data_IF_744967057308
#
_entry.id   IF_744967057308
#
_cell.length_a   1.000
_cell.length_b   1.000
_cell.length_c   1.000
_cell.angle_alpha   90.00
_cell.angle_beta   90.00
_cell.angle_gamma   90.00
#
_symmetry.space_group_name_H-M   'P 1'
#
loop_
_entity.id
_entity.type
_entity.pdbx_description
1 polymer ?
#
# COMPACT_ATOMS: atom_id res chain seq x y z
N UNK A 1 13.47 -5.47 27.50
CA UNK A 1 12.70 -6.14 26.70
C UNK A 1 13.87 -6.29 25.37
N UNK A 2 13.98 -7.58 25.11
CA UNK A 2 15.11 -8.28 23.99
C UNK A 2 14.22 -7.66 22.72
N UNK A 3 14.54 -6.91 22.01
CA UNK A 3 13.86 -6.56 20.64
C UNK A 3 14.02 -8.02 19.89
N UNK A 4 12.69 -8.59 19.29
CA UNK A 4 12.45 -9.83 18.43
C UNK A 4 12.78 -9.29 17.24
N UNK A 5 13.54 -7.99 16.89
CA UNK A 5 14.36 -7.69 15.83
C UNK A 5 15.68 -7.74 15.66
N UNK A 6 16.43 -8.12 16.73
CA UNK A 6 17.53 -8.34 16.94
C UNK A 6 18.24 -9.79 16.64
N UNK A 7 17.46 -10.39 16.84
CA UNK A 7 17.83 -11.71 16.30
C UNK A 7 18.14 -12.10 14.72
N UNK A 8 19.19 -11.95 14.18
CA UNK A 8 19.59 -12.01 12.87
C UNK A 8 19.86 -13.44 12.96
N UNK A 9 18.74 -14.54 12.89
CA UNK A 9 18.59 -15.44 11.98
C UNK A 9 19.13 -15.27 10.74
N UNK A 10 19.50 -15.64 10.42
CA UNK A 10 19.74 -15.58 8.79
C UNK A 10 18.95 -16.55 8.23
N UNK A 11 18.28 -15.46 6.80
CA UNK A 11 17.47 -15.85 5.98
C UNK A 11 18.25 -17.22 4.96
N UNK A 12 19.25 -16.88 4.69
CA UNK A 12 20.33 -17.17 4.09
C UNK A 12 20.36 -19.12 4.49
N UNK A 13 19.85 -19.67 5.83
CA UNK A 13 19.43 -21.13 6.01
C UNK A 13 18.24 -21.50 4.32
N UNK A 14 17.50 -20.38 3.98
CA UNK A 14 16.61 -21.23 3.16
C UNK A 14 17.20 -21.13 1.62
N UNK A 15 18.33 -21.37 1.68
CA UNK A 15 19.13 -21.48 0.12
C UNK A 15 18.93 -23.33 0.33
N UNK A 16 18.81 -24.14 1.38
CA UNK A 16 18.89 -25.21 2.02
C UNK A 16 17.25 -25.52 2.10
N UNK A 17 16.63 -25.19 2.90
CA UNK A 17 15.37 -25.03 2.90
C UNK A 17 14.12 -24.96 2.12
N UNK A 18 14.68 -24.06 1.24
CA UNK A 18 13.71 -24.16 0.34
C UNK A 18 14.31 -23.26 -1.30
N UNK A 19 15.09 -24.06 -2.01
CA UNK A 19 16.04 -23.39 -2.98
C UNK A 19 15.19 -23.01 -3.80
N UNK A 20 14.45 -23.87 -5.00
CA UNK A 20 14.06 -23.10 -5.75
C UNK A 20 12.58 -22.38 -5.41
N UNK A 21 11.77 -21.93 -4.46
CA UNK A 21 10.95 -21.17 -3.65
C UNK A 21 11.82 -19.77 -3.81
N UNK A 22 12.68 -19.89 -2.99
CA UNK A 22 13.93 -18.77 -2.88
C UNK A 22 14.50 -18.00 -3.87
N UNK A 23 14.76 -18.82 -5.12
CA UNK A 23 15.06 -18.75 -6.56
C UNK A 23 14.06 -17.39 -7.19
N UNK A 24 13.11 -18.34 -7.04
CA UNK A 24 11.48 -17.89 -7.90
C UNK A 24 11.37 -16.52 -7.66
N UNK A 25 11.50 -16.39 -5.99
CA UNK A 25 11.08 -15.07 -5.18
C UNK A 25 11.84 -14.31 -5.25
N UNK A 26 13.46 -14.32 -5.47
CA UNK A 26 14.16 -13.42 -5.89
C UNK A 26 14.19 -12.71 -7.32
N UNK A 27 13.88 -13.95 -8.59
CA UNK A 27 13.80 -13.73 -9.79
C UNK A 27 12.82 -12.35 -9.76
N UNK A 28 11.16 -13.08 -9.32
CA UNK A 28 10.18 -12.08 -8.93
C UNK A 28 10.39 -10.91 -8.71
N UNK A 29 11.06 -10.30 -7.46
CA UNK A 29 11.71 -9.08 -6.94
C UNK A 29 12.35 -8.79 -8.15
N UNK A 30 13.35 -9.26 -8.12
CA UNK A 30 14.17 -8.94 -9.90
C UNK A 30 13.27 -7.99 -10.59
N UNK A 31 12.59 -8.73 -11.49
CA UNK A 31 11.48 -8.07 -12.66
C UNK A 31 10.67 -7.16 -12.10
N UNK A 32 10.27 -7.28 -10.69
CA UNK A 32 9.35 -6.30 -10.11
C UNK A 32 9.69 -5.15 -10.37
N UNK A 33 11.47 -4.54 -9.55
CA UNK A 33 12.20 -3.69 -9.40
C UNK A 33 13.15 -2.96 -10.54
N UNK A 34 13.35 -3.47 -11.59
CA UNK A 34 13.81 -3.02 -13.11
C UNK A 34 13.14 -1.64 -13.40
N UNK A 35 13.69 -1.08 -14.06
CA UNK A 35 13.20 0.61 -14.22
C UNK A 35 12.58 0.25 -15.96
N UNK A 36 11.58 0.65 -15.73
CA UNK A 36 10.68 0.81 -17.06
C UNK A 36 9.76 1.88 -17.33
N UNK A 37 8.22 1.80 -17.09
CA UNK A 37 7.44 3.07 -17.47
C UNK A 37 7.45 3.64 -15.73
N UNK A 38 7.73 3.26 -14.77
CA UNK A 38 8.35 3.53 -13.45
C UNK A 38 9.82 3.27 -13.05
N UNK A 39 10.38 4.21 -12.77
CA UNK A 39 11.84 4.28 -12.71
C UNK A 39 12.26 3.69 -10.87
N UNK A 40 13.22 3.06 -10.93
CA UNK A 40 13.49 2.06 -9.81
C UNK A 40 13.44 3.36 -8.32
N UNK A 41 13.83 4.68 -8.82
CA UNK A 41 13.58 5.23 -7.45
C UNK A 41 11.87 5.38 -6.92
N UNK A 42 11.07 5.75 -8.15
CA UNK A 42 9.85 5.12 -8.07
C UNK A 42 9.19 4.00 -7.46
N UNK A 43 9.70 2.96 -7.85
CA UNK A 43 9.55 1.67 -7.52
C UNK A 43 9.89 1.55 -5.78
N UNK A 44 10.85 1.74 -5.50
CA UNK A 44 11.47 1.94 -4.33
C UNK A 44 10.31 2.65 -3.17
N UNK A 45 10.18 4.25 -3.49
CA UNK A 45 9.07 5.19 -3.06
C UNK A 45 7.34 4.19 -2.88
N UNK A 46 7.21 3.78 -3.57
CA UNK A 46 5.50 2.82 -2.93
C UNK A 46 6.37 1.79 -2.67
N UNK A 47 7.20 1.21 -3.06
CA UNK A 47 7.47 0.25 -1.62
C UNK A 47 7.84 0.61 -0.48
N UNK A 48 8.49 1.89 0.14
CA UNK A 48 8.44 2.40 1.42
C UNK A 48 6.55 2.34 1.91
N UNK A 49 5.78 3.37 0.77
CA UNK A 49 4.53 3.59 0.75
C UNK A 49 3.30 2.01 1.41
N UNK A 50 3.98 1.24 0.65
CA UNK A 50 3.29 -0.08 0.85
C UNK A 50 4.47 -1.40 1.95
N UNK A 51 5.25 -0.85 2.92
CA UNK A 51 5.56 -1.40 4.24
C UNK A 51 4.93 -1.01 5.45
N UNK A 52 4.50 0.48 4.99
CA UNK A 52 3.49 0.70 6.12
C UNK A 52 1.96 0.34 6.49
N UNK A 53 1.82 -0.18 5.52
CA UNK A 53 0.13 -0.97 4.95
C UNK A 53 0.50 -2.71 5.41
N UNK A 54 1.64 -3.01 5.03
CA UNK A 54 1.92 -4.23 5.61
C UNK A 54 2.65 -4.26 7.39
N UNK A 55 3.04 -3.41 7.51
CA UNK A 55 3.72 -3.06 8.73
C UNK A 55 4.68 -3.72 9.51
N UNK A 56 5.68 -4.17 8.52
CA UNK A 56 6.83 -5.01 8.24
C UNK A 56 7.98 -3.95 8.69
N UNK A 57 8.78 -4.22 9.37
CA UNK A 57 9.43 -3.21 10.20
C UNK A 57 11.06 -3.64 9.36
N UNK A 58 11.28 -4.96 8.84
CA UNK A 58 12.48 -5.03 8.27
C UNK A 58 11.83 -4.63 6.51
N UNK A 59 10.86 -4.66 6.43
CA UNK A 59 10.45 -3.86 5.16
C UNK A 59 10.66 -2.21 4.51
N UNK A 60 10.52 -1.70 6.19
CA UNK A 60 10.57 -0.44 6.12
C UNK A 60 12.03 0.07 5.97
N UNK A 61 13.10 -0.75 7.00
CA UNK A 61 14.25 -0.57 6.87
C UNK A 61 14.58 -1.07 5.88
N UNK A 62 14.42 -1.73 5.22
CA UNK A 62 15.09 -1.86 3.65
C UNK A 62 15.17 -1.86 2.66
N UNK A 63 13.39 -1.16 2.26
CA UNK A 63 13.32 -0.20 0.93
C UNK A 63 13.40 1.13 1.36
N UNK A 64 13.36 1.87 2.44
CA UNK A 64 13.89 2.80 2.89
C UNK A 64 15.46 3.19 2.69
N UNK A 65 15.92 2.26 2.95
CA UNK A 65 17.86 2.37 2.93
C UNK A 65 17.74 2.30 1.01
N UNK A 66 16.95 1.67 0.77
CA UNK A 66 17.21 1.41 -0.88
C UNK A 66 16.63 2.24 -1.80
N UNK A 67 15.48 3.00 -1.50
CA UNK A 67 15.04 4.24 -1.97
C UNK A 67 15.75 5.42 -2.10
N UNK A 68 16.70 5.92 -0.68
CA UNK A 68 18.11 6.70 -0.37
C UNK A 68 18.73 6.27 -1.26
N UNK A 69 19.36 5.55 -1.32
CA UNK A 69 20.63 4.54 -2.29
C UNK A 69 20.04 5.15 -3.82
N UNK A 70 19.10 5.03 -4.49
CA UNK A 70 18.72 5.34 -5.92
C UNK A 70 17.91 7.04 -5.53
N UNK A 71 18.40 7.85 -4.92
CA UNK A 71 18.41 9.40 -4.58
C UNK A 71 16.50 9.83 -4.12
N UNK A 72 15.95 9.07 -3.55
CA UNK A 72 14.72 9.55 -2.94
C UNK A 72 15.07 10.56 -1.45
N UNK A 73 14.47 12.00 -1.39
CA UNK A 73 14.47 11.73 -0.27
C UNK A 73 13.66 11.85 0.56
N UNK A 74 13.72 12.10 1.90
CA UNK A 74 12.85 11.61 3.32
C UNK A 74 11.59 12.97 3.03
N UNK A 75 11.54 13.71 2.62
CA UNK A 75 10.09 14.51 2.44
C UNK A 75 9.12 13.87 1.03
N UNK A 76 9.81 13.31 -0.01
CA UNK A 76 9.33 12.07 -0.65
C UNK A 76 8.76 10.96 -0.39
N UNK A 77 9.32 10.37 0.70
CA UNK A 77 9.19 9.16 1.27
C UNK A 77 8.06 9.40 2.24
N UNK A 78 8.24 11.10 2.88
CA UNK A 78 7.14 11.52 3.83
C UNK A 78 5.70 11.41 3.32
N UNK A 79 5.89 12.15 1.83
CA UNK A 79 4.52 12.30 1.32
C UNK A 79 3.81 11.02 0.91
N UNK A 80 4.67 10.03 0.31
CA UNK A 80 4.11 8.64 -0.07
C UNK A 80 3.46 8.05 1.14
N UNK A 81 4.15 8.26 2.58
CA UNK A 81 3.30 7.67 3.70
C UNK A 81 2.26 8.31 4.15
N UNK A 82 2.09 9.34 4.29
CA UNK A 82 0.94 10.29 4.20
C UNK A 82 -0.32 9.97 3.09
N UNK A 83 0.04 9.66 2.06
CA UNK A 83 -0.85 8.90 0.97
C UNK A 83 -1.80 7.31 1.42
N UNK A 84 -0.20 6.94 2.03
CA UNK A 84 -0.74 5.50 2.51
C UNK A 84 -1.66 5.76 3.97
N UNK A 85 -1.38 6.68 4.42
CA UNK A 85 -2.54 7.18 5.60
C UNK A 85 -4.10 7.50 4.95
N UNK A 86 -3.79 8.34 3.87
CA UNK A 86 -4.89 8.69 3.79
C UNK A 86 -5.80 7.59 3.16
N UNK A 87 -5.66 6.84 2.13
CA UNK A 87 -6.12 5.70 1.89
C UNK A 87 -6.46 4.55 2.91
N UNK A 88 -5.55 4.16 3.35
CA UNK A 88 -6.37 3.38 4.76
C UNK A 88 -7.51 4.34 6.03
N UNK A 89 -7.35 5.65 5.88
CA UNK A 89 -8.53 6.12 6.22
C UNK A 89 -9.80 5.68 5.38
N UNK A 90 -9.06 6.70 4.24
CA UNK A 90 -10.29 6.07 3.07
C UNK A 90 -11.04 4.99 2.91
N UNK A 91 -10.07 4.13 3.00
CA UNK A 91 -10.73 2.06 2.95
C UNK A 91 -11.71 2.38 4.70
N UNK A 92 -11.66 2.57 5.41
CA UNK A 92 -12.91 2.35 7.10
C UNK A 92 -13.44 3.85 6.18
N UNK A 93 -13.54 4.90 5.90
CA UNK A 93 -14.65 5.94 5.14
C UNK A 93 -15.40 5.38 4.49
N UNK A 94 -15.13 4.39 3.34
CA UNK A 94 -16.02 4.22 2.22
C UNK A 94 -16.77 2.39 2.53
N UNK A 95 -16.04 1.88 3.26
CA UNK A 95 -16.59 0.77 4.03
C UNK A 95 -17.80 0.85 5.01
N UNK A 96 -17.67 2.85 5.70
CA UNK A 96 -18.95 2.44 6.68
C UNK A 96 -20.16 2.67 5.96
N UNK A 97 -20.48 2.34 4.76
CA UNK A 97 -21.51 1.98 3.16
C UNK A 97 -21.95 0.87 4.07
N UNK A 98 -21.15 -0.17 4.41
CA UNK A 98 -21.91 -1.19 4.96
C UNK A 98 -22.88 -1.18 6.05
N UNK A 99 -22.51 -0.26 6.71
CA UNK A 99 -23.20 0.11 8.08
C UNK A 99 -24.79 0.14 8.12
N UNK A 100 -25.35 1.20 6.98
CA UNK A 100 -26.12 1.42 6.35
C UNK A 100 -26.74 0.07 5.70
N UNK A 101 -26.36 -0.18 5.08
CA UNK A 101 -26.58 -1.78 4.23
C UNK A 101 -27.08 -2.22 5.16
N UNK A 102 -25.93 -2.65 5.97
CA UNK A 102 -26.89 -4.00 7.55
C UNK A 102 -28.28 -3.69 7.78
N UNK A 103 -28.37 -2.31 7.84
CA UNK A 103 -29.71 -2.15 8.15
C UNK A 103 -30.98 -1.82 6.98
N UNK A 104 -30.66 -1.73 6.48
CA UNK A 104 -31.48 -1.91 5.09
C UNK A 104 -32.20 -3.31 4.57
N UNK A 105 -33.49 -3.61 4.94
CA UNK A 105 -33.95 -4.45 4.46
C UNK A 105 -33.91 -4.71 2.35
N UNK A 106 -34.17 -3.80 2.34
CA UNK A 106 -33.89 -3.57 0.67
C UNK A 106 -32.54 -3.58 -0.02
N UNK A 107 -31.36 -3.52 0.98
CA UNK A 107 -29.95 -3.57 0.34
C UNK A 107 -29.73 -4.72 -0.43
N UNK A 108 -29.19 -4.00 -1.68
CA UNK A 108 -28.45 -5.35 -2.80
C UNK A 108 -27.98 -6.24 -2.07
N UNK A 109 -27.81 -7.36 -2.65
CA UNK A 109 -26.75 -9.01 -2.15
C UNK A 109 -25.91 -8.39 -2.72
N UNK A 110 -25.14 -7.59 -3.57
CA UNK A 110 -23.75 -6.95 -4.04
C UNK A 110 -23.24 -6.05 -2.99
N UNK A 111 -22.09 -6.65 -2.36
CA UNK A 111 -21.87 -5.55 -0.90
C UNK A 111 -20.70 -4.52 -2.18
N UNK A 112 -20.31 -4.70 -3.19
CA UNK A 112 -19.32 -3.80 -3.33
C UNK A 112 -19.90 -2.74 -4.89
N UNK A 113 -21.30 -2.52 -4.47
CA UNK A 113 -21.70 -1.43 -6.01
C UNK A 113 -21.47 -0.02 -5.22
N UNK A 114 -20.81 0.52 -6.96
CA UNK A 114 -20.47 1.69 -6.42
C UNK A 114 -21.80 2.94 -5.74
N UNK A 115 -23.10 2.53 -6.65
CA UNK A 115 -24.08 3.45 -5.43
C UNK A 115 -23.53 3.08 -4.28
N UNK A 116 -23.50 2.04 -3.02
CA UNK A 116 -22.80 2.47 -2.01
C UNK A 116 -22.40 3.86 -1.40
N UNK A 117 -21.40 4.24 -2.83
CA UNK A 117 -20.85 5.52 -1.84
C UNK A 117 -21.34 6.78 -1.95
N UNK A 118 -22.88 6.67 -2.40
CA UNK A 118 -23.99 7.39 -2.24
C UNK A 118 -24.40 7.92 -0.70
N UNK A 119 -24.05 6.43 0.10
CA UNK A 119 -24.40 6.33 1.48
C UNK A 119 -23.35 7.31 2.29
N UNK A 120 -22.61 7.39 1.75
CA UNK A 120 -21.49 8.41 2.83
C UNK A 120 -22.10 9.21 2.59
N UNK A 121 -23.19 10.27 2.60
CA UNK A 121 -23.83 11.15 2.97
C UNK A 121 -24.32 11.01 4.45
N UNK A 122 -24.81 9.70 4.15
CA UNK A 122 -25.44 9.29 6.18
C UNK A 122 -24.14 9.73 7.23
N UNK A 123 -22.89 9.07 6.61
CA UNK A 123 -21.60 9.91 7.44
C UNK A 123 -21.46 11.05 7.42
N UNK A 124 -21.48 11.77 6.89
CA UNK A 124 -21.83 13.58 7.05
C UNK A 124 -22.74 13.67 7.76
N UNK A 125 -24.27 12.84 8.07
CA UNK A 125 -24.68 13.67 8.55
C UNK A 125 -24.64 13.24 10.02
N UNK A 126 -23.78 12.30 10.30
CA UNK A 126 -23.44 11.92 11.84
C UNK A 126 -22.14 12.52 12.50
N UNK A 127 -21.50 13.07 11.94
CA UNK A 127 -20.64 12.71 11.98
C UNK A 127 -19.76 14.30 10.97
N UNK A 128 -19.93 15.20 10.87
CA UNK A 128 -19.74 16.43 9.88
C UNK A 128 -18.35 16.92 10.11
N UNK A 129 -17.75 17.15 11.52
CA UNK A 129 -16.74 17.98 11.67
C UNK A 129 -15.35 16.56 11.39
N UNK A 130 -15.63 15.42 11.94
CA UNK A 130 -14.59 14.26 11.32
C UNK A 130 -14.24 14.18 9.57
N UNK A 131 -15.68 14.58 9.31
CA UNK A 131 -15.39 13.83 7.98
C UNK A 131 -15.34 15.05 6.88
N UNK A 132 -15.19 16.27 6.91
CA UNK A 132 -14.62 17.52 6.76
C UNK A 132 -12.77 17.79 7.35
N UNK A 133 -12.52 16.99 8.54
CA UNK A 133 -11.69 16.43 8.92
C UNK A 133 -10.46 15.92 7.77
N UNK A 134 -11.48 14.63 7.73
CA UNK A 134 -10.92 13.59 6.74
C UNK A 134 -10.54 14.13 5.40
N UNK A 135 -11.56 14.97 4.59
CA UNK A 135 -11.21 15.06 3.25
C UNK A 135 -10.35 15.99 3.30
N UNK A 136 -10.14 17.35 4.42
CA UNK A 136 -9.24 17.76 4.16
C UNK A 136 -7.65 17.27 3.95
N UNK A 137 -7.62 16.11 4.90
CA UNK A 137 -6.00 15.29 5.07
C UNK A 137 -6.41 14.55 3.62
N UNK A 138 -7.01 13.78 3.51
CA UNK A 138 -7.01 13.23 1.88
C UNK A 138 -6.87 14.64 0.66
N UNK A 139 -7.10 15.50 0.79
CA UNK A 139 -7.12 16.39 -0.17
C UNK A 139 -5.64 16.46 0.08
N UNK A 140 -4.68 17.22 0.93
CA UNK A 140 -3.54 17.57 1.47
C UNK A 140 -2.79 16.10 0.67
N UNK A 141 -3.10 15.41 1.25
CA UNK A 141 -2.01 14.12 1.01
C UNK A 141 -1.67 13.72 -0.70
N UNK A 142 -3.10 14.31 -1.58
CA UNK A 142 -2.78 13.74 -2.56
C UNK A 142 -2.40 14.77 -3.70
N UNK A 143 -3.00 16.02 -3.19
CA UNK A 143 -2.15 17.27 -4.17
C UNK A 143 -0.55 17.52 -4.17
N UNK A 144 -0.27 18.10 -5.73
CA UNK A 144 1.27 18.50 -5.97
C UNK A 144 2.16 18.50 -4.85
N UNK A 145 3.62 18.28 -4.55
CA UNK A 145 4.16 18.60 -3.39
C UNK A 145 5.39 17.89 -4.14
N UNK A 146 6.40 17.52 -3.30
CA UNK A 146 7.43 17.19 -3.65
C UNK A 146 7.29 15.73 -4.70
N UNK A 147 6.45 14.97 -4.95
CA UNK A 147 6.02 14.41 -5.63
C UNK A 147 4.42 14.72 -6.36
N UNK A 148 4.36 14.32 -7.77
CA UNK A 148 3.05 15.39 -8.46
C UNK A 148 2.04 14.27 -7.54
N UNK A 149 0.99 15.03 -8.16
CA UNK A 149 -0.07 14.58 -7.99
C UNK A 149 -0.37 13.12 -8.60
N UNK A 150 -0.47 13.08 -9.69
CA UNK A 150 -0.04 12.24 -10.83
C UNK A 150 0.20 10.32 -9.88
N UNK A 151 1.39 10.74 -9.39
CA UNK A 151 2.69 10.43 -9.09
C UNK A 151 2.13 9.51 -7.59
N UNK A 152 1.33 10.41 -6.84
CA UNK A 152 0.51 10.33 -5.45
C UNK A 152 -0.35 9.50 -5.93
N UNK A 153 -1.61 9.38 -6.86
CA UNK A 153 -2.54 8.85 -6.84
C UNK A 153 -2.27 7.06 -7.36
N UNK A 154 -1.00 6.89 -8.33
CA UNK A 154 -0.33 5.96 -9.11
C UNK A 154 0.50 4.87 -7.38
N UNK A 155 0.85 5.86 -6.48
CA UNK A 155 0.88 4.94 -5.10
C UNK A 155 -0.32 4.79 -4.22
N UNK A 156 -1.61 5.79 -4.19
CA UNK A 156 -2.72 5.03 -4.05
C UNK A 156 -3.77 4.57 -4.74
N UNK A 157 -3.35 3.61 -5.96
CA UNK A 157 -3.99 2.63 -6.39
C UNK A 157 -2.91 1.66 -5.77
N UNK A 158 -1.64 1.70 -5.64
CA UNK A 158 -1.09 0.43 -5.02
C UNK A 158 -1.08 0.23 -3.52
N UNK A 159 -1.41 0.87 -3.26
CA UNK A 159 -1.78 1.11 -1.41
C UNK A 159 -3.22 0.46 -1.47
N UNK A 160 -4.28 1.02 -2.20
CA UNK A 160 -5.66 0.31 -2.05
C UNK A 160 -5.84 -0.79 -2.58
N UNK A 161 -4.89 -1.62 -3.79
CA UNK A 161 -4.60 -2.89 -3.97
C UNK A 161 -3.85 -3.50 -2.66
N UNK A 162 -2.97 -3.08 -2.28
CA UNK A 162 -2.74 -3.77 -0.60
C UNK A 162 -3.73 -4.16 0.17
N UNK A 163 -4.56 -2.98 0.42
CA UNK A 163 -5.19 -3.16 1.63
C UNK A 163 -6.52 -3.71 0.84
N UNK A 164 -6.66 -4.54 -0.33
CA UNK A 164 -7.75 -4.87 -0.95
C UNK A 164 -9.14 -4.37 -1.20
N UNK A 165 -9.03 -2.92 -0.88
CA UNK A 165 -10.18 -2.10 -1.28
C UNK A 165 -10.89 -1.49 -2.42
N UNK A 166 -11.96 -2.68 -3.05
CA UNK A 166 -12.20 -1.95 -4.05
C UNK A 166 -12.78 -0.44 -4.39
N UNK A 167 -13.46 0.05 -3.65
CA UNK A 167 -14.22 1.38 -3.35
C UNK A 167 -12.98 2.49 -3.64
N UNK A 168 -12.12 2.21 -3.18
CA UNK A 168 -10.73 2.81 -3.28
C UNK A 168 -9.53 2.65 -4.31
N UNK A 169 -9.52 1.49 -5.10
CA UNK A 169 -8.87 0.76 -6.30
C UNK A 169 -9.71 1.88 -7.00
N UNK A 170 -11.34 1.68 -7.24
CA UNK A 170 -12.30 2.72 -8.26
C UNK A 170 -12.00 4.21 -8.19
N UNK A 171 -11.74 4.67 -7.13
CA UNK A 171 -12.15 6.08 -6.87
C UNK A 171 -10.23 6.69 -7.54
N UNK A 172 -9.21 5.43 -6.64
CA UNK A 172 -7.77 6.59 -6.98
C UNK A 172 -7.62 6.35 -8.70
N UNK A 173 -7.64 4.77 -9.39
CA UNK A 173 -7.51 4.69 -10.65
C UNK A 173 -7.93 5.29 -11.50
N UNK A 174 -9.35 5.97 -10.80
CA UNK A 174 -10.23 6.92 -11.89
C UNK A 174 -9.30 8.31 -12.10
N UNK A 175 -8.84 8.65 -10.84
CA UNK A 175 -7.82 9.98 -10.76
C UNK A 175 -6.72 10.23 -10.97
N UNK A 176 -5.87 9.17 -11.29
CA UNK A 176 -4.67 8.78 -11.70
C UNK A 176 -4.51 8.42 -13.33
N UNK A 177 -5.85 7.81 -13.92
CA UNK A 177 -5.95 8.81 -15.05
C UNK A 177 -6.53 9.49 -15.35
N UNK A 178 -6.91 10.48 -14.47
CA UNK A 178 -7.53 12.11 -15.13
C UNK A 178 -6.40 12.77 -14.74
N UNK A 179 -5.12 12.31 -14.40
CA UNK A 179 -3.41 12.93 -14.14
C UNK A 179 -2.67 12.10 -15.11
N UNK A 180 -3.14 11.31 -16.18
CA UNK A 180 -2.62 11.13 -17.10
C UNK A 180 -1.68 10.21 -17.08
N UNK A 181 -1.85 9.03 -15.78
CA UNK A 181 -0.88 7.67 -15.35
C UNK A 181 -1.72 6.69 -17.23
N UNK A 182 -0.52 6.20 -17.23
CA UNK A 182 -1.11 5.02 -17.87
C UNK A 182 -1.53 3.34 -17.47
N UNK A 183 -1.94 2.54 -18.35
CA UNK A 183 -2.38 1.08 -17.67
C UNK A 183 -1.06 0.84 -17.12
N UNK A 184 0.08 0.89 -17.90
CA UNK A 184 1.73 0.40 -17.93
C UNK A 184 2.19 0.57 -16.55
N UNK A 185 1.93 2.13 -15.72
CA UNK A 185 2.63 2.71 -14.47
C UNK A 185 1.80 2.12 -13.53
N UNK A 186 0.39 1.95 -13.60
CA UNK A 186 -0.51 1.39 -12.71
C UNK A 186 -0.39 -0.39 -12.42
N UNK A 187 -0.36 -0.33 -13.22
CA UNK A 187 0.10 -2.61 -13.55
C UNK A 187 1.96 -2.57 -12.52
N UNK A 188 2.09 -1.50 -13.21
CA UNK A 188 3.74 -1.78 -12.33
C UNK A 188 3.91 -1.39 -10.89
N UNK A 189 3.40 -0.61 -10.62
CA UNK A 189 2.47 -0.17 -9.20
C UNK A 189 1.87 -1.32 -8.60
N UNK A 190 0.73 -1.96 -9.23
CA UNK A 190 0.16 -3.19 -8.26
C UNK A 190 1.22 -4.12 -8.05
N UNK A 191 2.18 -4.70 -9.48
CA UNK A 191 3.00 -5.49 -9.04
C UNK A 191 4.43 -5.43 -8.10
N UNK A 192 4.64 -4.03 -7.59
CA UNK A 192 5.49 -3.60 -6.50
C UNK A 192 4.38 -4.20 -4.96
N UNK A 193 3.19 -3.68 -5.01
CA UNK A 193 2.36 -3.92 -4.13
C UNK A 193 2.10 -5.20 -3.76
N UNK A 194 2.20 -5.99 -4.96
CA UNK A 194 2.02 -7.57 -4.81
C UNK A 194 3.60 -8.44 -4.09
N UNK A 195 4.87 -7.63 -4.98
CA UNK A 195 6.15 -7.99 -4.51
C UNK A 195 6.40 -7.66 -2.80
N UNK A 196 5.46 -6.75 -2.73
CA UNK A 196 5.85 -6.18 -1.31
C UNK A 196 5.04 -6.85 -0.26
N UNK A 197 3.85 -7.53 -0.58
CA UNK A 197 3.13 -8.87 -0.01
C UNK A 197 4.05 -9.71 0.40
N UNK A 198 4.24 -10.49 -0.51
CA UNK A 198 5.06 -11.63 -0.73
C UNK A 198 5.93 -11.37 0.30
N UNK A 199 6.69 -9.91 0.23
CA UNK A 199 8.04 -10.03 1.27
C UNK A 199 7.85 -9.21 2.36
N UNK A 200 6.60 -9.04 3.28
CA UNK A 200 6.31 -8.99 4.16
C UNK A 200 6.22 -10.77 4.92
N UNK A 201 5.92 -11.28 4.50
CA UNK A 201 5.96 -13.12 4.93
C UNK A 201 6.84 -13.52 4.86
N UNK A 202 7.84 -12.99 3.84
CA UNK A 202 9.39 -13.72 3.76
C UNK A 202 9.90 -13.14 4.81
N UNK A 203 10.13 -11.78 5.33
CA UNK A 203 10.78 -11.03 5.96
C UNK A 203 10.55 -11.88 7.28
N UNK A 204 9.50 -11.78 7.66
CA UNK A 204 8.91 -12.53 8.94
C UNK A 204 9.48 -14.01 9.48
N UNK A 205 9.72 -14.56 8.40
CA UNK A 205 10.11 -16.05 8.65
C UNK A 205 11.34 -15.95 9.00
N UNK A 206 12.51 -15.05 9.41
CA UNK A 206 13.22 -14.98 10.59
C UNK A 206 12.61 -15.30 11.81
N UNK A 207 11.28 -15.03 12.42
CA UNK A 207 10.89 -14.57 13.72
C UNK A 207 10.29 -16.75 13.84
N UNK A 208 9.80 -16.87 12.90
CA UNK A 208 9.59 -18.26 12.67
C UNK A 208 10.97 -19.10 13.12
N UNK A 209 11.98 -18.71 11.85
CA UNK A 209 13.12 -19.76 11.66
C UNK A 209 13.86 -19.93 13.39
N UNK A 210 13.79 -18.60 14.28
CA UNK A 210 14.46 -18.42 15.44
C UNK A 210 13.35 -19.25 16.88
N UNK A 211 12.66 -19.03 16.47
CA UNK A 211 11.15 -19.87 17.22
C UNK A 211 11.09 -21.05 17.60
N UNK A 212 12.19 -21.44 15.88
CA UNK A 212 12.00 -23.35 15.78
C UNK A 212 13.08 -24.21 16.08
N UNK A 213 13.98 -23.31 16.28
CA UNK A 213 15.55 -23.11 17.03
C UNK A 213 15.93 -23.25 18.43
N UNK A 214 15.05 -22.25 18.61
CA UNK A 214 14.97 -22.29 20.56
C UNK A 214 14.19 -23.25 21.30
#
# INVERSE_FOLDING_TARGET
MTHFYSKEESLTRLKDLAPDQLQAFNDFNMAVFKDSMLTRKEKEIIAVAITHVTQCPYCIDYHTKNAKRVGATLEELSEAVFVTAAVEAGGAVTHSTHIHNAKDTEASNSLYERSNLKSLGQLVKFSKEAFRGYQAFSTAATKDGKLSGKFKEIIAVAVATATQCPYCIDVHTKNAEKLGATNEELAEAVMVSSALRAGGAYAHMRIMMASFTD
#
